data_IF_238841226371
#
_entry.id   IF_238841226371
#
_cell.length_a   1.000
_cell.length_b   1.000
_cell.length_c   1.000
_cell.angle_alpha   90.00
_cell.angle_beta   90.00
_cell.angle_gamma   90.00
#
_symmetry.space_group_name_H-M   'P 1'
#
loop_
_entity.id
_entity.type
_entity.pdbx_description
1 polymer ?
#
# COMPACT_ATOMS: atom_id res chain seq x y z
N UNK A 1 -12.65 -3.63 0.56
CA UNK A 1 -11.29 -3.30 0.12
C UNK A 1 -10.03 -3.82 1.02
N UNK A 2 -9.41 -4.77 0.36
CA UNK A 2 -8.16 -5.45 1.30
C UNK A 2 -6.90 -4.94 0.51
N UNK A 3 -5.45 -4.99 1.63
CA UNK A 3 -4.65 -4.26 1.51
C UNK A 3 -3.52 -5.39 2.18
N UNK A 4 -2.31 -6.16 1.33
CA UNK A 4 -1.76 -6.47 1.88
C UNK A 4 -0.50 -5.88 1.87
N UNK A 5 0.37 -5.84 3.25
CA UNK A 5 1.28 -5.63 3.53
C UNK A 5 2.44 -6.35 4.33
N UNK A 6 3.92 -6.15 4.44
CA UNK A 6 4.55 -6.52 5.12
C UNK A 6 4.79 -6.41 6.50
N UNK A 7 4.44 -6.93 7.16
CA UNK A 7 4.52 -6.52 8.74
C UNK A 7 6.00 -6.64 9.16
N UNK A 8 6.75 -7.65 8.93
CA UNK A 8 8.22 -7.26 9.57
C UNK A 8 8.68 -6.00 8.56
N UNK A 9 8.10 -4.89 7.90
CA UNK A 9 9.12 -4.37 7.69
C UNK A 9 8.31 -2.88 8.80
N UNK A 10 9.33 -1.87 9.21
CA UNK A 10 8.68 -0.78 10.43
C UNK A 10 8.39 0.02 9.35
N UNK A 11 8.80 0.49 8.54
CA UNK A 11 8.14 1.49 7.83
C UNK A 11 6.89 1.35 7.35
N UNK A 12 6.20 -0.15 6.79
CA UNK A 12 5.08 -0.19 6.32
C UNK A 12 4.18 -0.26 7.38
N UNK A 13 4.42 -1.28 8.63
CA UNK A 13 3.85 -1.12 9.82
C UNK A 13 3.46 0.73 10.15
N UNK A 14 4.32 1.60 10.09
CA UNK A 14 4.02 2.49 10.55
C UNK A 14 3.04 3.42 10.20
N UNK A 15 3.11 2.91 8.31
CA UNK A 15 2.00 3.48 7.53
C UNK A 15 0.80 3.34 7.37
N UNK A 16 0.85 1.43 7.51
CA UNK A 16 -0.57 0.93 8.14
C UNK A 16 -1.11 1.33 9.04
N UNK A 17 -0.70 1.75 10.12
CA UNK A 17 -0.85 2.15 11.61
C UNK A 17 -1.73 3.82 11.08
N UNK A 18 -0.87 4.63 10.11
CA UNK A 18 -1.64 5.67 9.92
C UNK A 18 -2.68 5.59 9.36
N UNK A 19 -3.22 4.49 8.57
CA UNK A 19 -4.32 4.49 7.51
C UNK A 19 -5.03 3.62 8.27
N UNK A 20 -5.09 2.60 9.40
CA UNK A 20 -6.15 2.75 9.97
C UNK A 20 -6.44 3.53 10.81
N UNK A 21 -5.47 4.41 11.25
CA UNK A 21 -6.50 5.81 12.10
C UNK A 21 -7.30 6.23 11.32
N UNK A 22 -6.65 6.46 10.23
CA UNK A 22 -7.67 7.03 9.17
C UNK A 22 -8.50 7.04 8.39
N UNK A 23 -8.64 5.30 8.76
CA UNK A 23 -10.20 4.84 8.04
C UNK A 23 -11.24 4.35 9.68
N UNK A 24 -11.69 5.69 9.40
CA UNK A 24 -13.07 5.53 10.43
C UNK A 24 -14.07 4.84 10.26
N UNK A 25 -14.00 4.69 8.94
CA UNK A 25 -15.70 3.63 7.90
C UNK A 25 -14.92 2.23 8.34
N UNK A 26 -14.21 1.63 8.52
CA UNK A 26 -13.52 0.40 9.07
C UNK A 26 -13.56 -0.39 7.29
N UNK A 27 -13.27 0.55 6.26
CA UNK A 27 -13.24 0.60 4.81
C UNK A 27 -12.30 -0.92 4.14
N UNK A 28 -10.66 -0.93 5.03
CA UNK A 28 -9.95 -1.33 4.75
C UNK A 28 -9.69 -2.77 5.53
N UNK A 29 -9.43 -3.62 4.76
CA UNK A 29 -8.95 -5.01 5.72
C UNK A 29 -7.51 -5.08 5.15
N UNK A 30 -6.64 -4.83 6.59
CA UNK A 30 -5.03 -5.51 6.18
C UNK A 30 -4.45 -6.52 6.77
N UNK A 31 -4.15 -7.37 5.93
CA UNK A 31 -3.49 -8.85 5.87
C UNK A 31 -2.19 -8.48 5.81
N UNK A 32 -1.60 -8.66 7.16
CA UNK A 32 0.05 -9.14 6.90
C UNK A 32 0.58 -10.35 6.44
N UNK A 33 1.25 -10.50 5.34
CA UNK A 33 1.53 -11.15 4.44
C UNK A 33 3.33 -11.75 5.03
N UNK A 34 3.82 -11.07 6.16
CA UNK A 34 5.23 -11.66 6.50
C UNK A 34 4.60 -12.67 7.34
N UNK A 35 3.26 -13.21 7.99
CA UNK A 35 2.88 -14.37 8.57
C UNK A 35 2.47 -15.19 7.05
N UNK A 36 3.21 -16.23 7.04
CA UNK A 36 3.02 -17.65 6.39
C UNK A 36 2.01 -18.23 6.31
N UNK A 37 0.92 -18.28 7.03
CA UNK A 37 -0.21 -18.26 7.02
C UNK A 37 -1.38 -17.51 6.26
N UNK A 38 -0.64 -16.51 5.82
CA UNK A 38 -1.52 -15.20 5.08
C UNK A 38 -2.25 -15.51 4.00
N UNK A 39 -3.51 -15.33 3.81
CA UNK A 39 -4.08 -15.65 2.48
C UNK A 39 -3.38 -14.84 1.57
N UNK A 40 -2.49 -15.07 -0.18
CA UNK A 40 -2.12 -14.26 -0.68
C UNK A 40 -2.72 -14.22 -2.32
N UNK A 41 -3.58 -13.62 -2.94
CA UNK A 41 -3.86 -13.76 -4.30
C UNK A 41 -2.82 -13.54 -5.34
N UNK A 42 -1.46 -13.09 -4.97
CA UNK A 42 -0.59 -13.36 -6.02
C UNK A 42 0.66 -14.03 -5.24
N UNK A 43 1.97 -14.19 -6.05
CA UNK A 43 2.87 -14.87 -4.83
C UNK A 43 3.65 -13.88 -3.89
N UNK A 44 3.34 -14.96 -3.00
CA UNK A 44 4.66 -13.87 -1.53
C UNK A 44 5.26 -13.32 -1.74
N UNK A 45 6.42 -13.66 -2.96
CA UNK A 45 7.40 -12.64 -2.83
C UNK A 45 7.43 -11.51 -4.12
N UNK A 46 6.48 -11.72 -4.97
CA UNK A 46 5.58 -10.34 -5.72
C UNK A 46 5.09 -9.47 -4.44
N UNK A 47 4.03 -9.87 -3.74
CA UNK A 47 3.53 -9.49 -2.57
C UNK A 47 4.36 -8.72 -1.65
N UNK A 48 5.38 -9.29 -1.20
CA UNK A 48 6.79 -8.78 -0.23
C UNK A 48 7.34 -7.50 -1.07
N UNK A 49 7.61 -7.53 -2.21
CA UNK A 49 8.27 -6.74 -3.42
C UNK A 49 7.68 -5.56 -3.49
N UNK A 50 6.16 -5.72 -3.43
CA UNK A 50 5.28 -4.38 -3.43
C UNK A 50 4.01 -4.04 -3.03
N UNK A 51 3.76 -3.41 -2.66
CA UNK A 51 2.50 -2.78 -2.12
C UNK A 51 1.82 -3.15 -2.77
N UNK A 52 0.63 -4.15 -2.37
CA UNK A 52 -0.54 -4.58 -2.86
C UNK A 52 -2.29 -4.39 -2.20
N UNK A 53 -2.94 -4.26 -3.60
CA UNK A 53 -4.05 -4.11 -2.90
C UNK A 53 -5.38 -4.76 -3.47
N UNK A 54 -6.57 -4.88 -3.50
CA UNK A 54 -7.80 -5.42 -4.24
C UNK A 54 -8.90 -4.22 -4.09
N UNK A 55 -9.18 -3.74 -4.89
CA UNK A 55 -10.54 -2.72 -4.99
C UNK A 55 -11.32 -3.56 -6.02
N UNK A 56 -12.47 -3.82 -5.56
CA UNK A 56 -13.42 -5.35 -5.99
C UNK A 56 -12.82 -6.66 -6.62
N UNK A 57 -12.63 -6.39 -7.73
CA UNK A 57 -11.84 -7.82 -8.76
C UNK A 57 -10.61 -7.41 -8.85
N UNK A 58 -10.05 -5.96 -9.03
CA UNK A 58 -9.41 -5.64 -9.55
C UNK A 58 -8.30 -5.84 -8.44
N UNK A 59 -6.88 -6.68 -9.16
CA UNK A 59 -5.88 -6.13 -8.06
C UNK A 59 -4.70 -5.37 -8.49
N UNK A 60 -4.46 -4.44 -7.68
CA UNK A 60 -3.22 -3.47 -7.70
C UNK A 60 -2.43 -3.52 -7.35
N UNK A 61 -1.12 -2.66 -7.89
CA UNK A 61 0.51 -2.59 -7.10
C UNK A 61 0.83 -1.38 -7.11
N UNK A 62 1.76 -1.01 -6.12
CA UNK A 62 2.61 0.29 -6.15
C UNK A 62 1.84 1.43 -6.18
N UNK A 63 1.67 2.67 -6.82
CA UNK A 63 1.25 3.68 -6.76
C UNK A 63 -0.29 3.55 -6.54
N UNK A 64 -1.02 2.83 -7.65
CA UNK A 64 -2.14 2.18 -8.09
C UNK A 64 -2.43 1.68 -6.65
N UNK A 65 -1.95 0.93 -5.92
CA UNK A 65 -2.38 0.57 -4.73
C UNK A 65 -2.79 1.36 -3.82
N UNK A 66 -1.66 2.16 -3.52
CA UNK A 66 -1.82 3.74 -2.55
C UNK A 66 -2.85 4.23 -2.97
N UNK A 67 -2.86 4.80 -4.24
CA UNK A 67 -4.21 5.20 -4.38
C UNK A 67 -5.55 4.78 -4.37
N UNK A 68 -5.87 3.77 -4.49
CA UNK A 68 -7.23 2.91 -4.11
C UNK A 68 -7.73 3.25 -3.07
N UNK A 69 -6.00 2.69 -2.05
CA UNK A 69 -6.53 2.76 -0.48
C UNK A 69 -6.81 3.91 -0.16
N UNK A 70 -6.28 5.01 -0.72
CA UNK A 70 -6.81 6.68 -0.20
C UNK A 70 -7.95 7.04 -0.94
N UNK A 71 -8.66 6.63 -2.17
CA UNK A 71 -10.06 6.47 -2.18
C UNK A 71 -10.85 6.19 -1.27
N UNK A 72 -10.32 4.98 -0.58
CA UNK A 72 -11.35 4.49 0.24
C UNK A 72 -11.33 4.87 1.71
N UNK A 73 -10.54 5.98 2.03
CA UNK A 73 -10.62 6.40 3.19
C UNK A 73 -11.04 7.72 3.30
N UNK A 74 -12.10 8.21 3.70
CA UNK A 74 -12.56 10.12 3.76
C UNK A 74 -11.84 10.91 3.46
N UNK A 75 -11.20 10.74 4.56
CA UNK A 75 -10.03 12.02 4.60
C UNK A 75 -8.93 11.87 3.49
N UNK A 76 -8.77 11.79 2.61
CA UNK A 76 -7.78 11.34 1.44
C UNK A 76 -8.23 10.89 0.20
N UNK A 77 -9.52 10.47 -0.04
CA UNK A 77 -10.18 10.52 -1.02
C UNK A 77 -9.99 11.41 -1.74
N UNK A 78 -9.92 12.77 -2.09
CA UNK A 78 -9.39 13.57 -2.83
C UNK A 78 -8.13 13.13 -3.59
N UNK A 79 -7.02 12.76 -2.38
CA UNK A 79 -5.80 12.44 -3.17
C UNK A 79 -6.10 11.34 -4.42
N UNK A 80 -6.66 10.40 -3.69
CA UNK A 80 -6.95 8.88 -5.07
C UNK A 80 -7.47 9.51 -6.13
N UNK A 81 -8.10 10.38 -5.83
CA UNK A 81 -9.44 11.04 -7.23
C UNK A 81 -8.11 11.62 -7.96
N UNK A 82 -7.53 12.42 -7.38
CA UNK A 82 -6.18 12.83 -8.50
C UNK A 82 -5.44 12.11 -8.86
N UNK A 83 -5.09 11.26 -8.00
CA UNK A 83 -4.23 9.84 -9.02
C UNK A 83 -4.74 9.09 -9.96
N UNK A 84 -5.93 9.24 -10.36
CA UNK A 84 -6.84 8.95 -11.52
C UNK A 84 -6.29 9.66 -13.00
N UNK A 85 -5.53 10.94 -12.51
CA UNK A 85 -5.35 11.85 -13.94
C UNK A 85 -3.89 10.91 -14.32
N UNK A 86 -3.93 10.40 -15.65
CA UNK A 86 -2.44 9.67 -16.41
C UNK A 86 -0.95 10.56 -15.29
N UNK A 87 -0.81 11.79 -15.63
CA UNK A 87 0.12 12.92 -15.24
C UNK A 87 0.42 12.05 -13.88
N UNK A 88 -0.36 12.52 -12.64
CA UNK A 88 -0.27 12.74 -11.47
C UNK A 88 0.03 11.23 -11.16
N UNK A 89 -0.49 9.81 -11.98
CA UNK A 89 -0.66 8.31 -11.86
C UNK A 89 1.27 8.04 -12.07
N UNK A 90 1.69 8.92 -13.64
CA UNK A 90 2.84 8.48 -13.43
C UNK A 90 3.87 9.18 -12.69
N UNK A 91 3.89 10.38 -11.99
CA UNK A 91 4.81 10.80 -11.13
C UNK A 91 4.52 9.85 -9.61
N UNK A 92 3.29 9.88 -9.50
CA UNK A 92 3.57 8.60 -8.52
C UNK A 92 4.19 7.29 -8.37
N UNK A 93 3.64 6.99 -9.42
CA UNK A 93 4.66 5.48 -9.68
C UNK A 93 6.57 5.58 -9.64
N UNK A 94 6.59 7.02 -10.55
CA UNK A 94 8.23 7.28 -10.25
C UNK A 94 8.82 7.20 -8.81
N UNK A 95 7.85 8.29 -8.06
CA UNK A 95 7.79 8.22 -6.99
C UNK A 95 7.89 7.24 -5.98
N UNK A 96 6.96 6.29 -6.62
CA UNK A 96 7.56 5.06 -5.59
C UNK A 96 8.45 3.78 -6.08
N UNK A 97 8.61 3.76 -7.20
CA UNK A 97 9.96 3.28 -7.78
C UNK A 97 11.51 3.51 -6.96
N UNK A 98 11.34 5.03 -6.57
CA UNK A 98 12.05 5.59 -5.93
C UNK A 98 12.29 5.52 -5.12
N UNK A 99 11.10 5.42 -4.01
CA UNK A 99 11.10 4.76 -2.72
C UNK A 99 11.91 3.45 -2.57
N UNK A 100 11.35 2.90 -3.48
CA UNK A 100 11.60 1.05 -3.56
C UNK A 100 13.35 1.09 -3.44
N UNK A 101 13.58 2.05 -3.99
CA UNK A 101 15.55 1.71 -4.36
C UNK A 101 16.12 2.28 -2.67
N UNK A 102 15.39 3.33 -2.10
CA UNK A 102 15.88 3.39 -0.78
C UNK A 102 15.72 3.03 0.37
N UNK A 103 14.51 2.38 0.03
CA UNK A 103 13.58 0.96 1.26
C UNK A 103 14.94 0.85 2.22
N UNK A 104 15.45 -0.01 1.09
CA UNK A 104 16.40 -1.31 2.49
C UNK A 104 17.49 -0.28 3.64
N UNK A 105 17.52 1.10 2.72
CA UNK A 105 18.40 2.46 3.80
C UNK A 105 17.65 2.61 4.66
N UNK A 106 16.54 3.23 4.43
CA UNK A 106 15.25 3.13 5.82
C UNK A 106 14.87 2.94 6.37
N UNK A 107 14.57 0.96 6.25
CA UNK A 107 14.41 0.07 6.92
C UNK A 107 15.46 -0.57 8.49
N UNK A 108 16.78 0.10 7.47
CA UNK A 108 17.97 -0.15 8.34
C UNK A 108 18.22 1.15 9.44
N UNK A 109 17.73 2.39 9.17
CA UNK A 109 17.79 3.85 10.32
C UNK A 109 16.53 3.17 10.87
N UNK A 110 15.62 2.54 10.42
CA UNK A 110 14.63 2.67 11.65
C UNK A 110 14.33 1.10 12.62
N UNK A 111 15.09 0.34 12.43
CA UNK A 111 15.38 -0.88 13.13
C UNK A 111 16.29 -0.63 14.72
#
# INVERSE_FOLDING_TARGET
MTVWYDGACPLCRREIAAMRWLDRRNALVFIDISNESATCPVDRRAALARFHAMEGERILSGAAAFAAMWRAIPALRWLGVLARFGVVERLLERAYLGFLSVRPRLQRLLK
#
